data_IF_755650979460
#
_entry.id   IF_755650979460
#
_cell.length_a   1.000
_cell.length_b   1.000
_cell.length_c   1.000
_cell.angle_alpha   90.00
_cell.angle_beta   90.00
_cell.angle_gamma   90.00
#
_symmetry.space_group_name_H-M   'P 1'
#
loop_
_entity.id
_entity.type
_entity.pdbx_description
1 polymer ?
#
# COMPACT_ATOMS: atom_id res chain seq x y z
N UNK A 1 -11.41 -6.60 3.39
CA UNK A 1 -10.14 -6.31 2.62
C UNK A 1 -9.12 -5.54 2.91
N UNK A 2 -9.40 -4.49 3.56
CA UNK A 2 -8.71 -3.51 4.35
C UNK A 2 -7.60 -4.06 5.33
N UNK A 3 -8.47 -5.54 6.60
CA UNK A 3 -7.75 -5.87 7.08
C UNK A 3 -6.15 -6.68 6.31
N UNK A 4 -7.21 -6.90 5.10
CA UNK A 4 -6.02 -8.17 4.79
C UNK A 4 -4.38 -6.95 4.08
N UNK A 5 -4.73 -5.63 4.12
CA UNK A 5 -3.75 -4.97 4.11
C UNK A 5 -2.59 -4.23 4.94
N UNK A 6 -3.42 -4.36 6.15
CA UNK A 6 -3.19 -3.96 7.29
C UNK A 6 -2.17 -5.08 7.94
N UNK A 7 -2.59 -6.15 7.76
CA UNK A 7 -1.79 -7.67 8.10
C UNK A 7 -0.22 -7.69 7.48
N UNK A 8 -0.76 -7.49 6.53
CA UNK A 8 0.27 -7.18 5.21
C UNK A 8 1.45 -6.67 5.86
N UNK A 9 1.15 -4.98 6.20
CA UNK A 9 1.97 -4.09 7.06
C UNK A 9 2.44 -4.23 8.03
N UNK A 10 2.09 -5.00 9.19
CA UNK A 10 2.23 -5.81 10.17
C UNK A 10 3.38 -6.44 9.82
N UNK A 11 3.12 -7.63 8.99
CA UNK A 11 3.85 -8.22 8.89
C UNK A 11 5.44 -8.12 8.19
N UNK A 12 4.85 -7.04 7.64
CA UNK A 12 6.58 -6.29 7.34
C UNK A 12 6.98 -5.46 8.43
N UNK A 13 6.55 -5.09 9.34
CA UNK A 13 7.09 -4.35 10.75
C UNK A 13 6.87 -2.61 10.04
N UNK A 14 5.98 -2.25 9.10
CA UNK A 14 5.71 -0.89 9.05
C UNK A 14 5.15 -0.26 9.99
N UNK A 15 5.01 0.13 10.42
CA UNK A 15 4.37 1.68 11.51
C UNK A 15 2.85 2.38 10.40
N UNK A 16 1.92 1.80 11.00
CA UNK A 16 1.08 2.98 9.63
C UNK A 16 -0.71 3.73 10.31
N UNK A 17 -1.08 4.43 10.05
CA UNK A 17 -2.59 4.81 10.52
C UNK A 17 -3.96 4.08 9.05
N UNK A 18 -5.22 4.27 9.81
CA UNK A 18 -6.00 3.99 8.64
C UNK A 18 -6.86 5.10 8.44
N UNK A 19 -6.52 5.56 7.97
CA UNK A 19 -7.43 7.13 7.16
C UNK A 19 -9.05 6.96 6.77
N UNK A 20 -10.14 7.48 6.69
CA UNK A 20 -11.31 6.90 6.17
C UNK A 20 -11.81 8.78 5.31
N UNK A 21 -11.35 8.35 4.42
CA UNK A 21 -11.86 9.51 3.16
C UNK A 21 -12.49 10.50 3.28
N UNK A 22 -12.46 11.64 3.64
CA UNK A 22 -13.29 13.00 3.45
C UNK A 22 -14.45 12.69 1.76
N UNK A 23 -15.62 13.11 1.98
CA UNK A 23 -16.61 12.94 1.17
C UNK A 23 -15.97 13.80 -0.43
N UNK A 24 -15.06 14.76 -0.41
CA UNK A 24 -14.97 15.90 -1.18
C UNK A 24 -13.59 14.91 -2.31
N UNK A 25 -12.83 14.34 -1.34
CA UNK A 25 -11.69 13.53 -2.09
C UNK A 25 -12.11 11.95 -2.27
N UNK A 26 -13.16 11.47 -2.84
CA UNK A 26 -13.82 10.53 -3.48
C UNK A 26 -13.78 10.82 -4.81
N UNK A 27 -13.68 9.45 -5.75
CA UNK A 27 -14.06 9.49 -7.05
C UNK A 27 -15.44 9.12 -7.24
N UNK A 28 -15.97 9.69 -7.96
CA UNK A 28 -17.24 9.22 -8.31
C UNK A 28 -17.76 7.51 -8.53
N UNK A 29 -16.80 6.75 -8.40
CA UNK A 29 -17.38 5.44 -7.99
C UNK A 29 -17.14 4.63 -6.94
N UNK A 30 -16.27 5.46 -5.77
CA UNK A 30 -16.21 4.45 -4.47
C UNK A 30 -17.64 5.06 -3.22
N UNK A 31 -17.93 4.53 -2.91
CA UNK A 31 -19.07 4.70 -1.49
C UNK A 31 -18.31 4.89 -0.43
N UNK A 32 -17.36 4.77 -0.29
CA UNK A 32 -16.36 4.53 0.81
C UNK A 32 -14.83 4.31 0.15
N UNK A 33 -13.87 4.84 0.54
CA UNK A 33 -12.45 4.56 1.09
C UNK A 33 -11.98 4.74 1.96
N UNK A 34 -10.53 3.81 2.34
CA UNK A 34 -10.29 3.79 3.73
C UNK A 34 -8.54 3.81 2.95
N UNK A 35 -7.61 4.44 2.89
CA UNK A 35 -6.46 4.47 3.03
C UNK A 35 -5.61 4.12 3.99
N UNK A 36 -4.36 3.41 3.68
CA UNK A 36 -3.55 2.39 4.71
C UNK A 36 -2.47 3.64 4.35
N UNK A 37 -1.86 4.46 5.53
CA UNK A 37 -0.72 5.48 5.52
C UNK A 37 0.11 4.86 6.52
N UNK A 38 1.24 4.83 5.56
CA UNK A 38 2.58 4.33 6.54
C UNK A 38 3.75 5.72 7.00
N UNK A 39 3.84 5.37 8.29
CA UNK A 39 4.72 6.49 9.14
C UNK A 39 6.03 6.17 8.05
N UNK A 40 6.78 7.15 7.44
CA UNK A 40 8.12 7.19 7.15
C UNK A 40 8.93 8.51 8.03
N UNK A 41 9.98 7.63 9.03
CA UNK A 41 10.64 8.57 9.86
C UNK A 41 12.26 9.34 9.34
N UNK A 42 12.47 9.14 8.02
CA UNK A 42 13.43 10.16 7.66
C UNK A 42 12.78 11.18 6.71
N UNK A 43 11.79 10.57 6.47
CA UNK A 43 10.89 12.25 5.91
C UNK A 43 10.00 13.13 7.50
N UNK A 44 9.68 12.52 8.43
CA UNK A 44 8.65 12.90 9.32
C UNK A 44 7.65 12.80 9.01
N UNK A 45 6.49 12.07 8.53
CA UNK A 45 5.32 12.21 7.37
C UNK A 45 4.56 10.60 7.50
N UNK A 46 3.13 10.79 7.52
CA UNK A 46 2.10 9.72 6.95
C UNK A 46 2.60 9.74 5.27
N UNK A 47 2.85 8.98 4.57
CA UNK A 47 2.80 8.87 2.99
C UNK A 47 1.29 7.59 2.99
N UNK A 48 0.81 7.89 2.14
CA UNK A 48 -0.19 6.53 1.31
C UNK A 48 0.40 5.03 0.20
N UNK A 49 0.23 4.23 1.11
CA UNK A 49 0.43 3.08 0.63
C UNK A 49 -0.37 2.06 0.08
N UNK A 50 -1.79 2.23 0.33
CA UNK A 50 -2.77 1.62 0.02
C UNK A 50 -4.24 2.46 0.00
N UNK A 51 -4.91 2.10 -1.06
CA UNK A 51 -6.36 2.82 -1.13
C UNK A 51 -7.08 1.75 -1.12
N UNK A 52 -8.33 1.51 -0.35
CA UNK A 52 -9.20 0.16 -0.65
C UNK A 52 -10.60 0.55 -0.53
N UNK A 53 -11.46 0.32 -1.42
CA UNK A 53 -12.34 1.33 -2.27
C UNK A 53 -13.29 0.37 -2.10
N UNK A 54 -14.78 0.33 -1.51
CA UNK A 54 -16.04 -0.14 -1.95
C UNK A 54 -17.08 0.79 -3.10
N UNK A 55 -17.12 0.05 -4.40
CA UNK A 55 -17.81 0.92 -5.35
C UNK A 55 -19.04 0.56 -5.81
N UNK A 56 -19.80 -0.72 -4.61
CA UNK A 56 -20.93 -1.20 -4.70
C UNK A 56 -21.45 -1.50 -5.98
N UNK A 57 -22.69 -1.34 -6.63
CA UNK A 57 -23.14 -1.64 -7.67
C UNK A 57 -22.74 -0.40 -9.37
N UNK A 58 -21.98 0.73 -8.61
CA UNK A 58 -21.73 1.47 -9.57
C UNK A 58 -20.67 1.10 -11.29
N UNK A 59 -19.71 0.31 -10.78
CA UNK A 59 -19.08 -0.31 -11.75
C UNK A 59 -19.79 -1.51 -12.92
N UNK A 60 -20.40 -2.16 -11.59
CA UNK A 60 -21.11 -3.64 -12.30
C UNK A 60 -22.64 -2.91 -12.85
N UNK A 61 -23.14 -2.09 -12.84
CA UNK A 61 -24.58 -1.11 -13.39
C UNK A 61 -23.45 -0.43 -14.96
N UNK A 62 -22.33 -0.14 -15.08
CA UNK A 62 -21.90 0.26 -16.32
C UNK A 62 -21.40 -1.04 -17.09
N UNK A 63 -20.67 -2.10 -16.84
CA UNK A 63 -20.07 -3.71 -17.36
C UNK A 63 -20.98 -4.43 -17.04
N UNK A 64 -22.69 -4.03 -16.78
CA UNK A 64 -23.80 -4.92 -17.02
C UNK A 64 -23.21 -6.45 -16.16
N UNK A 65 -22.52 -6.40 -15.27
CA UNK A 65 -22.08 -7.85 -14.17
C UNK A 65 -23.30 -7.76 -13.64
N UNK A 66 -24.46 -8.32 -13.49
CA UNK A 66 -25.67 -8.77 -12.91
C UNK A 66 -25.71 -10.09 -11.54
N UNK A 67 -26.03 -9.89 -10.85
CA UNK A 67 -26.23 -10.84 -9.57
C UNK A 67 -27.24 -11.82 -9.94
N UNK A 68 -27.58 -13.03 -10.75
CA UNK A 68 -28.48 -13.55 -11.44
C UNK A 68 -29.30 -14.81 -10.07
N UNK A 69 -30.51 -14.01 -9.63
CA UNK A 69 -31.56 -14.79 -9.05
C UNK A 69 -31.90 -15.66 -9.71
N UNK A 70 -31.78 -17.51 -9.00
CA UNK A 70 -32.95 -17.99 -9.58
C UNK A 70 -34.21 -18.34 -9.12
N UNK A 71 -35.02 -17.00 -8.34
CA UNK A 71 -36.21 -17.31 -8.08
C UNK A 71 -36.89 -16.50 -8.08
N UNK A 72 -36.73 -15.11 -9.10
CA UNK A 72 -37.37 -13.35 -9.29
C UNK A 72 -37.69 -13.88 -10.96
N UNK A 73 -38.77 -14.22 -11.55
CA UNK A 73 -39.27 -14.24 -12.58
C UNK A 73 -39.25 -12.69 -12.62
N UNK A 74 -40.18 -11.80 -12.10
CA UNK A 74 -40.05 -10.77 -12.84
C UNK A 74 -39.68 -9.66 -11.12
N UNK A 75 -38.83 -8.74 -11.66
CA UNK A 75 -38.09 -7.33 -10.64
C UNK A 75 -36.87 -7.34 -11.47
N UNK A 76 -36.44 -5.94 -10.96
CA UNK A 76 -35.53 -5.28 -11.09
C UNK A 76 -34.26 -5.90 -11.16
N UNK A 77 -33.48 -5.80 -12.35
CA UNK A 77 -32.07 -6.71 -12.50
C UNK A 77 -30.96 -6.02 -11.04
N UNK A 78 -30.61 -7.64 -10.42
CA UNK A 78 -29.83 -6.95 -9.65
C UNK A 78 -28.03 -7.28 -9.87
N UNK A 79 -27.74 -5.98 -9.79
CA UNK A 79 -25.77 -6.08 -10.03
C UNK A 79 -24.64 -6.41 -9.03
N UNK A 80 -23.97 -7.11 -9.30
CA UNK A 80 -23.19 -7.54 -7.67
C UNK A 80 -22.18 -5.93 -7.33
N UNK A 81 -21.90 -6.31 -5.85
CA UNK A 81 -21.22 -4.99 -5.77
C UNK A 81 -19.75 -5.63 -6.04
N UNK A 82 -18.62 -4.90 -6.04
CA UNK A 82 -17.34 -4.58 -6.83
C UNK A 82 -16.65 -3.50 -5.79
N UNK A 83 -15.49 -4.11 -5.44
CA UNK A 83 -14.44 -3.56 -4.26
C UNK A 83 -12.83 -3.73 -5.06
N UNK A 84 -12.42 -2.63 -4.75
CA UNK A 84 -10.75 -2.82 -4.71
C UNK A 84 -9.94 -2.59 -3.87
N UNK A 85 -9.15 -3.03 -3.43
CA UNK A 85 -7.69 -3.09 -2.96
C UNK A 85 -6.22 -2.50 -3.40
N UNK A 86 -5.68 -1.70 -3.37
CA UNK A 86 -3.86 -1.96 -3.33
C UNK A 86 -3.50 -3.00 -2.47
N UNK A 87 -2.94 -4.12 -2.93
CA UNK A 87 -2.08 -4.64 -1.60
C UNK A 87 -0.54 -4.17 -1.39
N UNK A 88 0.06 -3.80 -2.73
CA UNK A 88 1.50 -3.51 -2.61
C UNK A 88 1.97 -2.94 -3.87
N UNK A 89 2.54 -1.43 -3.31
CA UNK A 89 2.80 -0.35 -4.15
C UNK A 89 4.17 -0.56 -4.31
N UNK A 90 4.51 -1.32 -4.77
CA UNK A 90 6.41 -2.00 -4.76
C UNK A 90 7.03 -1.00 -4.74
N UNK A 91 7.17 0.26 -5.36
CA UNK A 91 7.96 1.18 -5.45
C UNK A 91 8.32 2.50 -3.97
N UNK A 92 6.91 2.26 -3.57
CA UNK A 92 6.42 2.89 -2.16
C UNK A 92 6.41 2.43 -0.95
N UNK A 93 5.97 0.82 -1.16
CA UNK A 93 6.61 -0.25 0.01
C UNK A 93 7.99 0.03 0.05
N UNK A 94 9.16 -0.25 -0.74
CA UNK A 94 10.31 0.15 -1.08
C UNK A 94 10.70 1.17 -0.17
N UNK A 95 10.23 2.42 -0.76
CA UNK A 95 10.34 3.84 0.45
C UNK A 95 10.04 3.44 2.02
N UNK A 96 8.87 2.42 2.30
CA UNK A 96 9.06 2.78 3.69
C UNK A 96 9.64 1.55 4.30
N UNK A 97 10.33 0.58 3.75
CA UNK A 97 11.27 -0.69 4.32
C UNK A 97 12.77 0.37 4.41
N UNK A 98 12.97 1.08 3.20
CA UNK A 98 14.83 1.72 3.07
C UNK A 98 14.43 2.46 4.77
N UNK A 99 13.43 3.24 4.80
CA UNK A 99 13.69 4.01 5.97
C UNK A 99 13.56 3.80 7.09
N UNK A 100 12.54 2.62 7.36
CA UNK A 100 12.05 2.03 8.73
C UNK A 100 13.03 1.07 8.92
N UNK A 101 14.16 0.19 8.66
CA UNK A 101 15.24 -0.68 8.40
C UNK A 101 16.24 -0.36 8.01
N UNK A 102 16.20 1.20 8.02
CA UNK A 102 17.65 1.31 8.04
C UNK A 102 18.38 1.36 8.82
N UNK A 103 20.06 1.00 8.75
CA UNK A 103 21.00 0.75 10.35
C UNK A 103 22.39 1.78 9.39
N UNK A 104 23.37 1.57 10.40
CA UNK A 104 24.60 2.27 10.16
C UNK A 104 25.09 1.95 9.15
N UNK A 105 25.20 1.02 8.31
CA UNK A 105 26.35 0.14 7.25
C UNK A 105 25.19 -0.21 6.18
N UNK A 106 23.79 0.07 6.34
CA UNK A 106 22.89 -0.41 5.12
C UNK A 106 21.35 -0.51 5.91
N UNK A 107 20.48 -1.37 5.26
CA UNK A 107 19.40 -1.63 5.23
C UNK A 107 18.88 -2.60 5.62
N UNK A 108 18.60 -3.40 6.36
CA UNK A 108 18.19 -4.80 7.48
C UNK A 108 17.10 -5.19 6.38
N UNK A 109 16.95 -6.26 5.87
CA UNK A 109 16.26 -7.46 5.45
C UNK A 109 14.50 -7.50 6.33
N UNK A 110 13.33 -7.37 6.41
CA UNK A 110 12.40 -7.94 6.80
C UNK A 110 12.40 -9.62 7.17
N UNK A 111 12.13 -10.05 7.98
CA UNK A 111 12.45 -11.65 8.17
C UNK A 111 11.47 -11.82 6.88
N UNK A 112 10.36 -11.58 6.94
CA UNK A 112 9.38 -12.38 6.14
C UNK A 112 9.98 -12.36 4.66
N UNK A 113 10.54 -11.37 4.32
CA UNK A 113 11.19 -11.26 2.99
C UNK A 113 12.34 -12.03 2.39
N UNK A 114 13.15 -12.15 3.55
CA UNK A 114 14.49 -13.21 3.63
C UNK A 114 14.32 -13.88 2.69
N UNK A 115 13.55 -14.62 2.66
CA UNK A 115 13.31 -16.40 2.15
C UNK A 115 13.31 -16.12 0.31
N UNK A 116 12.77 -14.90 0.17
CA UNK A 116 12.87 -14.67 -1.22
C UNK A 116 14.48 -13.63 -1.73
N UNK A 117 15.03 -13.24 -0.96
CA UNK A 117 16.21 -12.44 -1.03
C UNK A 117 17.02 -13.86 -2.09
N UNK A 118 18.10 -12.95 -2.51
CA UNK A 118 19.87 -13.70 -3.04
C UNK A 118 20.30 -13.84 -1.70
N UNK A 119 21.07 -15.20 -1.67
CA UNK A 119 21.79 -15.18 -0.79
C UNK A 119 22.66 -14.04 0.31
N UNK A 120 23.50 -13.15 -0.70
CA UNK A 120 24.23 -12.47 -0.52
C UNK A 120 23.21 -11.02 -0.15
N UNK A 121 22.25 -10.86 -0.07
CA UNK A 121 21.26 -10.03 0.40
C UNK A 121 20.42 -10.41 1.37
N UNK A 122 20.76 -11.74 2.18
CA UNK A 122 19.22 -12.56 2.73
C UNK A 122 18.68 -11.56 4.01
N UNK A 123 20.01 -11.03 4.74
CA UNK A 123 19.89 -10.23 5.87
C UNK A 123 19.88 -8.70 5.51
N UNK A 124 21.09 -8.43 4.94
CA UNK A 124 21.23 -7.21 5.02
C UNK A 124 21.75 -6.34 3.29
N UNK A 125 21.28 -5.28 3.18
CA UNK A 125 21.73 -4.81 2.30
C UNK A 125 22.21 -3.83 2.04
N UNK A 126 24.27 -3.89 1.88
CA UNK A 126 24.95 -2.96 2.67
C UNK A 126 25.05 -1.77 1.82
N UNK A 127 25.33 -0.42 2.48
CA UNK A 127 25.82 0.70 1.30
C UNK A 127 27.04 0.74 0.70
N UNK A 128 26.84 1.02 -0.66
CA UNK A 128 27.68 1.24 -1.14
C UNK A 128 28.48 2.07 -1.84
N UNK A 129 27.38 3.36 -1.45
CA UNK A 129 27.98 4.55 -1.46
C UNK A 129 27.82 5.85 -0.46
N UNK A 130 28.58 6.70 -0.50
CA UNK A 130 28.89 7.59 0.80
C UNK A 130 26.89 8.20 -0.22
N UNK A 131 26.52 8.93 1.13
CA UNK A 131 25.46 9.76 0.87
C UNK A 131 25.51 11.23 0.10
N UNK A 132 24.73 11.61 -1.13
CA UNK A 132 24.56 12.92 -1.80
C UNK A 132 24.90 14.08 -1.62
N UNK A 133 24.79 13.75 -0.18
CA UNK A 133 24.84 14.98 0.63
C UNK A 133 25.54 15.39 1.05
N UNK A 134 26.72 14.58 1.83
CA UNK A 134 28.01 14.65 2.47
C UNK A 134 29.05 14.78 0.89
N UNK A 135 28.73 14.39 0.00
CA UNK A 135 29.62 14.78 -1.64
C UNK A 135 29.68 16.16 -1.79
N UNK A 136 27.97 17.03 -1.47
CA UNK A 136 27.80 18.16 -2.03
C UNK A 136 28.92 19.29 -1.16
N UNK A 137 28.79 19.34 0.48
CA UNK A 137 29.60 19.64 1.15
C UNK A 137 31.16 19.51 1.28
N UNK A 138 31.18 17.98 0.84
CA UNK A 138 32.50 17.95 0.54
C UNK A 138 33.37 18.71 -0.74
N UNK A 139 32.70 19.05 -1.95
CA UNK A 139 32.76 19.64 -3.10
C UNK A 139 32.50 20.82 -2.68
N UNK A 140 32.22 21.67 -1.70
CA UNK A 140 31.82 23.18 -1.37
C UNK A 140 33.03 23.97 -0.72
N UNK A 141 33.96 23.00 0.04
CA UNK A 141 35.26 23.63 0.54
C UNK A 141 36.10 22.93 -0.53
#
# INVERSE_FOLDING_TARGET
>A
MIDNAEDFCKALGIPFRIVCIVSGELNNAAAKKLDLEAWFPGSAAFRELVSCSNCTDYQARRLKVRYGKTKKLDGEVSYVHMLNSTMCATTRVLCALLENYQEENGIRVPEILRQFMPHSYKELIPFIKEASIENNLKKAN
#
